data_IF_816601348548
#
_entry.id   IF_816601348548
#
_cell.length_a   1.000
_cell.length_b   1.000
_cell.length_c   1.000
_cell.angle_alpha   90.00
_cell.angle_beta   90.00
_cell.angle_gamma   90.00
#
_symmetry.space_group_name_H-M   'P 1'
#
loop_
_entity.id
_entity.type
_entity.pdbx_description
1 polymer ?
#
# COMPACT_ATOMS: atom_id res chain seq x y z
N UNK A 1 17.39 -14.19 9.55
CA UNK A 1 18.65 -14.87 8.78
C UNK A 1 20.09 -14.04 8.00
N UNK A 2 19.35 -12.75 8.05
CA UNK A 2 20.24 -11.95 7.07
C UNK A 2 21.67 -11.66 8.15
N UNK A 3 21.08 -10.93 9.60
CA UNK A 3 22.07 -10.90 10.49
C UNK A 3 22.76 -12.31 11.11
N UNK A 4 22.66 -13.61 10.02
CA UNK A 4 24.03 -14.76 10.18
C UNK A 4 24.95 -14.65 9.06
N UNK A 5 24.30 -13.56 8.20
CA UNK A 5 24.88 -13.71 6.73
C UNK A 5 25.83 -12.78 6.55
N UNK A 6 25.36 -11.60 7.05
CA UNK A 6 25.92 -10.56 7.10
C UNK A 6 27.29 -10.66 7.90
N UNK A 7 28.44 -9.73 7.12
CA UNK A 7 29.88 -9.34 7.49
C UNK A 7 29.83 -8.37 8.50
N UNK A 8 28.58 -7.79 9.04
CA UNK A 8 28.61 -6.76 10.19
C UNK A 8 27.98 -7.20 11.26
N UNK A 9 27.79 -8.21 11.82
CA UNK A 9 26.76 -8.60 12.24
C UNK A 9 26.05 -8.04 14.00
N UNK A 10 27.12 -7.28 14.36
CA UNK A 10 27.38 -6.31 15.59
C UNK A 10 26.66 -5.14 15.69
N UNK A 11 26.90 -4.61 14.27
CA UNK A 11 25.90 -3.20 13.88
C UNK A 11 24.26 -3.82 13.85
N UNK A 12 23.88 -5.13 13.68
CA UNK A 12 22.23 -4.75 14.06
C UNK A 12 22.24 -4.05 15.02
N UNK A 13 20.59 -3.32 14.68
CA UNK A 13 20.25 -2.28 15.73
C UNK A 13 20.71 -1.00 16.02
N UNK A 14 21.72 -0.68 15.03
CA UNK A 14 22.91 0.24 15.29
C UNK A 14 22.49 1.10 13.68
N UNK A 15 21.69 0.87 13.14
CA UNK A 15 21.79 1.63 11.36
C UNK A 15 22.42 0.57 10.53
N UNK A 16 22.74 -0.66 10.90
CA UNK A 16 23.09 -1.48 10.08
C UNK A 16 22.99 -1.69 8.58
N UNK A 17 23.38 -0.65 7.29
CA UNK A 17 22.49 -0.85 6.02
C UNK A 17 21.74 -2.57 5.59
N UNK A 18 22.34 -3.22 5.43
CA UNK A 18 22.38 -4.72 5.32
C UNK A 18 20.46 -4.93 5.77
N UNK A 19 20.49 -4.96 6.66
CA UNK A 19 18.90 -5.16 7.45
C UNK A 19 18.52 -4.46 6.81
N UNK A 20 18.32 -3.21 6.63
CA UNK A 20 17.38 -2.14 5.62
C UNK A 20 17.01 -2.31 4.28
N UNK A 21 18.37 -2.64 3.80
CA UNK A 21 18.33 -3.03 2.51
C UNK A 21 17.45 -4.54 2.35
N UNK A 22 17.75 -5.00 3.21
CA UNK A 22 17.10 -6.75 2.74
C UNK A 22 15.28 -7.03 3.66
N UNK A 23 15.02 -5.76 4.54
CA UNK A 23 13.86 -5.45 4.97
C UNK A 23 12.81 -5.27 3.66
N UNK A 24 13.37 -3.90 2.78
CA UNK A 24 13.23 -2.95 1.76
C UNK A 24 12.89 -3.93 0.45
N UNK A 25 13.68 -4.50 0.01
CA UNK A 25 13.65 -5.20 -1.16
C UNK A 25 12.70 -6.52 -0.80
N UNK A 26 12.65 -7.14 0.28
CA UNK A 26 11.62 -8.28 0.38
C UNK A 26 10.10 -7.34 0.11
N UNK A 27 9.99 -6.56 1.02
CA UNK A 27 8.60 -5.50 0.48
C UNK A 27 8.53 -4.78 -0.82
N UNK A 28 9.49 -4.88 -1.60
CA UNK A 28 9.57 -4.22 -3.12
C UNK A 28 9.37 -5.74 -4.25
N UNK A 29 9.97 -6.73 -3.36
CA UNK A 29 9.68 -7.70 -4.21
C UNK A 29 8.08 -9.02 -4.07
N UNK A 30 7.54 -8.43 -2.95
CA UNK A 30 6.10 -9.01 -2.91
C UNK A 30 5.23 -8.56 -3.72
N UNK A 31 5.54 -7.25 -4.06
CA UNK A 31 4.61 -6.34 -4.83
C UNK A 31 3.95 -7.56 -6.54
N UNK A 32 5.37 -8.06 -7.05
CA UNK A 32 4.83 -8.46 -7.82
C UNK A 32 3.98 -9.82 -7.76
N UNK A 33 4.05 -10.87 -7.22
CA UNK A 33 3.66 -12.10 -6.34
C UNK A 33 2.31 -11.71 -6.08
N UNK A 34 1.73 -10.43 -5.62
CA UNK A 34 0.68 -10.21 -4.44
C UNK A 34 -0.75 -9.88 -5.47
N UNK A 35 -0.04 -9.14 -6.98
CA UNK A 35 -0.43 -9.13 -8.29
C UNK A 35 -1.54 -9.84 -8.85
N UNK A 36 -0.91 -11.12 -8.89
CA UNK A 36 -0.97 -12.63 -9.95
C UNK A 36 -2.33 -12.91 -9.23
N UNK A 37 -2.73 -13.02 -8.03
CA UNK A 37 -3.83 -13.48 -7.69
C UNK A 37 -5.18 -12.69 -7.50
N UNK A 38 -4.46 -11.38 -7.31
CA UNK A 38 -5.58 -10.29 -7.79
C UNK A 38 -6.35 -10.05 -9.07
N UNK A 39 -5.27 -10.22 -9.91
CA UNK A 39 -5.42 -10.07 -11.60
C UNK A 39 -6.61 -11.41 -11.92
N UNK A 40 -5.61 -12.78 -11.42
CA UNK A 40 -6.41 -13.68 -11.58
C UNK A 40 -7.59 -13.97 -11.03
N UNK A 41 -7.72 -13.94 -9.76
CA UNK A 41 -8.68 -14.78 -8.60
C UNK A 41 -9.30 -13.54 -7.63
N UNK A 42 -9.28 -12.38 -8.23
CA UNK A 42 -9.58 -10.85 -7.34
C UNK A 42 -9.02 -10.65 -5.60
N UNK A 43 -7.80 -11.85 -5.66
CA UNK A 43 -7.81 -11.61 -4.11
C UNK A 43 -6.91 -10.98 -4.06
N UNK A 44 -6.83 -9.80 -3.12
CA UNK A 44 -5.84 -9.21 -3.03
C UNK A 44 -4.71 -9.48 -1.76
N UNK A 45 -3.01 -9.74 -2.42
CA UNK A 45 -2.36 -10.18 -1.53
C UNK A 45 -1.55 -9.22 -0.39
N UNK A 46 -2.21 -7.85 -0.78
CA UNK A 46 -1.71 -7.15 0.05
C UNK A 46 -2.87 -5.69 0.32
N UNK A 47 -2.84 -4.53 1.29
CA UNK A 47 -3.74 -3.24 1.29
C UNK A 47 -3.38 -3.03 0.23
N UNK A 48 -2.44 -2.50 -0.61
CA UNK A 48 -1.79 -2.03 -1.88
C UNK A 48 -2.80 -2.55 -3.39
N UNK A 49 -2.69 -3.93 -3.01
CA UNK A 49 -3.19 -4.82 -4.09
C UNK A 49 -4.67 -4.59 -4.37
N UNK A 50 -4.96 -4.54 -2.64
CA UNK A 50 -6.89 -4.36 -2.32
C UNK A 50 -7.17 -3.04 -2.79
N UNK A 51 -6.66 -1.79 -2.92
CA UNK A 51 -6.59 -0.42 -3.43
C UNK A 51 -6.63 -0.73 -4.99
N UNK A 52 -6.05 -1.30 -5.76
CA UNK A 52 -5.82 -1.85 -6.88
C UNK A 52 -6.88 -2.78 -7.37
N UNK A 53 -7.38 -3.34 -6.81
CA UNK A 53 -8.57 -3.86 -6.81
C UNK A 53 -9.62 -3.28 -6.94
N UNK A 54 -10.11 -2.02 -6.06
CA UNK A 54 -11.41 -1.54 -6.62
C UNK A 54 -11.06 -0.65 -7.48
N UNK A 55 -9.76 0.30 -7.51
CA UNK A 55 -9.75 0.70 -8.68
C UNK A 55 -9.97 -0.16 -9.78
N UNK A 56 -9.40 -1.22 -10.33
CA UNK A 56 -9.95 -1.83 -11.10
C UNK A 56 -11.86 -1.93 -11.62
N UNK A 57 -12.43 -2.42 -10.40
CA UNK A 57 -13.53 -2.81 -10.44
C UNK A 57 -14.36 -1.47 -10.53
N UNK A 58 -13.72 -0.19 -10.18
CA UNK A 58 -14.91 1.23 -10.79
C UNK A 58 -14.31 1.34 -12.18
N UNK A 59 -13.96 0.55 -12.71
CA UNK A 59 -13.43 1.01 -14.21
C UNK A 59 -13.88 -0.53 -14.93
N UNK A 60 -15.23 -1.31 -14.02
CA UNK A 60 -15.71 -2.38 -14.73
C UNK A 60 -14.82 -3.58 -15.40
N UNK A 61 -13.34 -3.56 -14.57
CA UNK A 61 -12.22 -5.01 -14.83
C UNK A 61 -12.57 -5.59 -14.00
N UNK A 62 -13.46 -7.25 -14.10
CA UNK A 62 -13.25 -7.72 -13.28
C UNK A 62 -12.36 -8.73 -13.43
N UNK A 63 -11.80 -8.72 -11.68
CA UNK A 63 -10.29 -10.22 -12.02
C UNK A 63 -10.89 -11.49 -12.89
N UNK A 64 -10.03 -11.96 -13.55
CA UNK A 64 -10.14 -13.29 -13.60
C UNK A 64 -9.93 -13.58 -15.59
N UNK A 65 -10.15 -15.03 -16.04
CA UNK A 65 -9.96 -15.24 -17.40
C UNK A 65 -10.32 -14.11 -18.36
N UNK A 66 -11.37 -12.96 -18.14
CA UNK A 66 -12.03 -11.81 -18.65
C UNK A 66 -10.71 -11.19 -19.55
N UNK A 67 -9.78 -10.66 -17.95
CA UNK A 67 -9.07 -9.75 -17.95
C UNK A 67 -7.75 -10.24 -19.34
N UNK A 68 -7.43 -11.64 -19.06
CA UNK A 68 -6.39 -11.50 -20.13
C UNK A 68 -7.01 -11.95 -21.55
N UNK A 69 -8.26 -12.16 -21.49
CA UNK A 69 -9.10 -12.58 -23.14
C UNK A 69 -9.52 -11.59 -23.59
N UNK A 70 -10.61 -10.68 -23.12
CA UNK A 70 -12.01 -9.70 -23.51
C UNK A 70 -10.76 -8.61 -23.16
N UNK A 71 -10.64 -8.37 -22.26
CA UNK A 71 -9.77 -7.11 -21.82
C UNK A 71 -7.99 -7.21 -21.99
N UNK A 72 -7.69 -7.90 -22.89
CA UNK A 72 -6.13 -8.15 -22.75
C UNK A 72 -5.42 -7.11 -23.17
N UNK A 73 -5.60 -5.96 -24.14
CA UNK A 73 -4.90 -4.97 -24.28
C UNK A 73 -5.17 -3.91 -23.37
N UNK A 74 -6.47 -3.58 -22.48
CA UNK A 74 -5.70 -2.72 -21.33
C UNK A 74 -5.20 -3.34 -20.13
N UNK A 75 -5.38 -4.68 -19.93
CA UNK A 75 -4.56 -5.36 -19.18
C UNK A 75 -3.02 -5.20 -19.53
N UNK A 76 -2.68 -5.64 -20.62
CA UNK A 76 -1.04 -5.54 -20.96
C UNK A 76 -0.82 -4.00 -20.64
N UNK A 77 -1.71 -3.43 -20.81
CA UNK A 77 -1.25 -1.64 -20.89
C UNK A 77 -1.13 -1.49 -19.21
N UNK A 78 -1.69 -1.78 -18.85
CA UNK A 78 -1.88 -1.83 -17.26
C UNK A 78 -0.47 -2.40 -16.68
N UNK A 79 -0.53 -3.60 -16.91
CA UNK A 79 1.06 -4.35 -16.65
C UNK A 79 2.15 -3.71 -16.69
N UNK A 80 2.15 -3.25 -18.55
CA UNK A 80 3.58 -2.18 -18.86
C UNK A 80 3.90 -1.03 -18.25
N UNK A 81 2.36 -0.69 -17.65
CA UNK A 81 2.68 1.01 -16.84
C UNK A 81 3.06 0.94 -16.17
N UNK A 82 3.04 -0.38 -15.03
CA UNK A 82 4.07 -0.95 -13.82
C UNK A 82 4.99 -1.13 -13.81
N UNK A 83 6.07 -1.42 -15.71
CA UNK A 83 7.16 -1.75 -15.87
C UNK A 83 7.80 -0.36 -15.80
N UNK A 84 7.12 0.54 -15.99
CA UNK A 84 7.13 2.44 -16.95
C UNK A 84 7.57 2.84 -15.17
N UNK A 85 6.40 2.94 -14.50
CA UNK A 85 6.15 3.68 -13.30
C UNK A 85 7.40 2.85 -12.13
N UNK A 86 7.94 1.88 -12.48
CA UNK A 86 8.99 0.99 -11.64
C UNK A 86 10.40 1.91 -11.88
N UNK A 87 10.69 2.29 -13.21
CA UNK A 87 11.67 2.87 -13.37
C UNK A 87 11.63 4.14 -13.56
N UNK A 88 10.56 5.17 -13.63
CA UNK A 88 10.28 6.47 -13.06
C UNK A 88 10.65 6.48 -11.27
N UNK A 89 10.03 5.35 -10.87
CA UNK A 89 10.02 5.27 -9.01
C UNK A 89 11.64 4.93 -9.17
N UNK A 90 12.44 4.33 -9.48
CA UNK A 90 13.74 4.60 -9.22
C UNK A 90 14.85 6.35 -9.89
N UNK A 91 14.48 6.56 -10.67
CA UNK A 91 14.50 7.78 -10.95
C UNK A 91 14.24 8.62 -9.86
N UNK A 92 12.88 9.35 -9.80
CA UNK A 92 12.36 10.01 -8.77
C UNK A 92 13.26 9.53 -7.11
N UNK A 93 13.14 7.92 -7.24
CA UNK A 93 13.60 7.98 -5.59
C UNK A 93 14.95 8.24 -5.08
N UNK A 94 15.69 8.61 -6.46
CA UNK A 94 17.12 8.70 -6.31
C UNK A 94 17.28 10.47 -6.09
N UNK A 95 16.40 10.99 -6.85
CA UNK A 95 16.40 12.59 -6.47
C UNK A 95 15.92 12.92 -4.82
N UNK A 96 15.13 12.57 -4.75
CA UNK A 96 13.74 12.70 -3.39
C UNK A 96 14.64 12.07 -2.29
N UNK A 97 15.42 11.21 -2.70
CA UNK A 97 16.51 10.45 -1.29
C UNK A 97 17.17 12.04 -0.92
N UNK A 98 17.39 12.33 -1.73
CA UNK A 98 18.39 13.79 -0.81
C UNK A 98 17.62 14.52 -0.14
N UNK A 99 16.33 14.85 -0.51
CA UNK A 99 15.19 15.39 0.54
C UNK A 99 15.31 14.80 1.72
N UNK A 100 15.03 13.59 1.97
CA UNK A 100 14.80 12.92 3.00
C UNK A 100 15.12 12.95 4.02
N UNK A 101 16.50 13.65 4.22
CA UNK A 101 17.24 13.92 5.40
C UNK A 101 16.90 15.33 5.64
N UNK A 102 16.01 16.72 5.43
CA UNK A 102 15.73 17.45 5.49
C UNK A 102 14.13 17.07 6.29
N UNK A 103 13.25 16.48 5.64
CA UNK A 103 12.44 15.92 6.15
C UNK A 103 13.11 15.17 7.54
N UNK A 104 13.72 14.13 7.93
CA UNK A 104 14.06 13.57 8.83
C UNK A 104 14.37 14.36 9.78
N UNK A 105 15.11 15.58 9.42
CA UNK A 105 15.39 16.52 10.58
C UNK A 105 14.43 17.68 11.39
N UNK A 106 12.74 16.86 10.81
CA UNK A 106 11.18 18.01 11.41
C UNK A 106 11.66 17.12 12.44
N UNK A 107 11.21 17.93 13.96
CA UNK A 107 10.42 17.09 14.49
C UNK A 107 9.12 16.80 14.76
N UNK A 108 9.06 15.27 15.30
CA UNK A 108 7.71 14.65 14.75
C UNK A 108 6.56 15.18 15.13
N UNK A 109 6.26 16.43 16.12
CA UNK A 109 5.15 16.89 16.09
C UNK A 109 4.61 17.72 15.37
N UNK A 110 5.34 18.29 14.41
CA UNK A 110 5.13 19.22 13.11
C UNK A 110 4.73 18.04 11.88
N UNK A 111 5.81 16.87 11.89
CA UNK A 111 5.79 16.30 10.53
C UNK A 111 4.08 15.55 10.84
N UNK A 112 3.18 14.98 12.22
CA UNK A 112 2.36 14.62 12.58
C UNK A 112 0.90 15.59 12.16
N UNK A 113 1.06 16.78 12.54
CA UNK A 113 0.43 17.33 12.47
C UNK A 113 0.12 17.53 10.73
N UNK A 114 1.52 18.24 9.99
CA UNK A 114 1.16 18.41 8.04
C UNK A 114 0.43 16.73 8.14
N UNK A 115 0.97 15.71 8.32
CA UNK A 115 0.34 14.64 8.17
C UNK A 115 -1.42 14.80 8.22
N UNK A 116 -2.03 14.92 9.48
CA UNK A 116 -2.94 14.99 9.94
C UNK A 116 -3.96 15.97 9.04
N UNK A 117 -3.30 16.80 8.67
CA UNK A 117 -4.13 17.89 7.82
C UNK A 117 -3.62 17.51 6.55
N UNK A 118 -2.93 17.03 5.51
CA UNK A 118 -3.20 16.84 4.50
C UNK A 118 -3.88 15.19 4.59
N UNK A 119 -4.41 14.34 5.13
CA UNK A 119 -4.93 13.37 5.38
C UNK A 119 -6.43 13.75 5.44
N UNK A 120 -7.20 14.70 6.19
CA UNK A 120 -8.13 15.50 6.30
C UNK A 120 -8.72 16.22 4.63
N UNK A 121 -7.66 17.14 4.00
CA UNK A 121 -7.99 17.60 2.95
C UNK A 121 -7.99 16.62 2.02
N UNK A 122 -7.26 15.58 1.91
CA UNK A 122 -7.21 14.17 1.01
C UNK A 122 -8.53 13.68 0.90
N UNK A 123 -9.50 13.08 2.22
CA UNK A 123 -10.59 12.54 2.17
C UNK A 123 -11.67 13.61 1.93
N UNK A 124 -11.35 14.69 2.16
CA UNK A 124 -12.36 15.56 1.93
C UNK A 124 -12.81 15.81 0.06
N UNK A 125 -11.38 15.63 -0.08
CA UNK A 125 -10.65 16.07 -1.90
C UNK A 125 -11.38 14.85 -3.07
N UNK A 126 -12.13 13.86 -2.28
CA UNK A 126 -12.32 12.06 -2.92
C UNK A 126 -13.80 12.61 -3.56
N UNK A 127 -14.37 12.63 -2.37
CA UNK A 127 -15.99 12.86 -2.70
C UNK A 127 -16.95 14.25 -2.28
N UNK A 128 -15.66 15.74 -1.78
CA UNK A 128 -16.37 16.35 -1.22
C UNK A 128 -17.50 16.55 0.04
N UNK A 129 -17.36 15.19 0.98
CA UNK A 129 -18.57 14.33 1.89
C UNK A 129 -17.52 15.07 3.04
N UNK A 130 -17.86 15.47 4.12
CA UNK A 130 -17.33 15.45 5.34
C UNK A 130 -17.65 14.51 6.31
N UNK A 131 -18.71 14.07 6.21
CA UNK A 131 -18.92 12.28 6.94
C UNK A 131 -17.61 11.86 6.95
N UNK A 132 -17.15 11.45 5.70
CA UNK A 132 -15.81 11.03 5.28
C UNK A 132 -14.53 11.00 5.96
N UNK A 133 -14.77 12.28 6.12
CA UNK A 133 -13.93 12.79 7.14
C UNK A 133 -13.53 12.25 8.61
N UNK A 134 -14.72 12.79 8.98
CA UNK A 134 -15.26 12.29 10.51
C UNK A 134 -15.13 10.94 10.43
N UNK A 135 -15.90 9.77 9.56
CA UNK A 135 -15.42 8.78 9.95
C UNK A 135 -13.77 8.43 9.65
N UNK A 136 -13.04 8.81 8.62
CA UNK A 136 -11.56 8.57 8.91
C UNK A 136 -10.60 9.03 10.20
N UNK A 137 -11.57 10.08 10.76
CA UNK A 137 -10.67 10.38 12.48
C UNK A 137 -11.28 9.52 13.56
N UNK A 138 -12.95 9.41 12.78
CA UNK A 138 -13.24 7.94 14.13
C UNK A 138 -12.29 6.52 14.03
N UNK A 139 -12.17 6.39 12.77
CA UNK A 139 -11.67 4.71 12.57
C UNK A 139 -9.75 5.33 12.91
N UNK A 140 -9.46 6.10 12.57
CA UNK A 140 -7.86 6.29 12.96
C UNK A 140 -7.02 6.44 14.38
N UNK A 141 -8.67 7.15 15.01
CA UNK A 141 -8.12 7.23 15.92
C UNK A 141 -8.24 5.64 17.01
N UNK A 142 -9.78 4.99 16.44
CA UNK A 142 -9.79 3.85 16.65
C UNK A 142 -9.20 3.18 16.92
N UNK A 143 -7.92 3.26 15.36
CA UNK A 143 -6.95 2.30 15.09
C UNK A 143 -5.91 2.44 16.04
N UNK A 144 -5.79 3.84 16.62
CA UNK A 144 -4.38 4.12 17.29
C UNK A 144 -4.51 3.61 18.76
N UNK A 145 -6.16 3.45 19.44
CA UNK A 145 -6.35 2.21 20.52
C UNK A 145 -5.70 1.36 20.47
N UNK A 146 -6.52 0.53 19.15
CA UNK A 146 -6.20 -0.81 19.08
C UNK A 146 -4.22 -1.07 18.83
N UNK A 147 -3.93 -0.50 17.99
CA UNK A 147 -2.43 -0.24 17.80
C UNK A 147 -1.73 -0.85 19.00
N UNK A 148 -2.27 -0.26 20.33
CA UNK A 148 -1.45 -0.67 21.59
C UNK A 148 -1.86 -1.82 22.02
N UNK A 149 -2.61 -2.27 21.48
CA UNK A 149 -3.21 -3.75 22.38
C UNK A 149 -2.65 -5.10 21.24
N UNK A 150 -1.57 -4.57 19.90
CA UNK A 150 -0.86 -5.21 19.29
C UNK A 150 -1.82 -5.79 17.99
N UNK A 151 -3.06 -4.62 17.51
CA UNK A 151 -3.65 -4.50 16.21
C UNK A 151 -2.56 -4.06 15.21
N UNK A 152 -3.40 -4.73 14.01
CA UNK A 152 -2.35 -4.10 12.91
C UNK A 152 -3.34 -3.56 12.02
N UNK A 153 -3.55 -2.54 11.02
CA UNK A 153 -4.28 -1.94 10.51
C UNK A 153 -4.14 -2.64 8.94
N UNK A 154 -3.74 -3.34 8.66
CA UNK A 154 -4.18 -4.08 6.96
C UNK A 154 -4.80 -5.26 7.47
N UNK A 155 -4.79 -6.47 8.21
CA UNK A 155 -5.78 -7.13 8.04
C UNK A 155 -7.46 -6.31 8.55
N UNK A 156 -7.53 -5.12 9.28
CA UNK A 156 -9.03 -4.56 9.14
C UNK A 156 -9.35 -3.85 7.70
N UNK A 157 -8.44 -3.03 7.03
CA UNK A 157 -8.64 -2.33 5.62
C UNK A 157 -8.92 -3.28 4.68
N UNK A 158 -8.44 -4.41 4.31
CA UNK A 158 -8.27 -6.41 3.96
C UNK A 158 -9.70 -6.39 4.06
N UNK A 159 -10.12 -6.46 5.37
CA UNK A 159 -11.79 -6.78 5.63
C UNK A 159 -12.95 -5.98 5.23
N UNK A 160 -12.89 -4.50 5.16
CA UNK A 160 -13.69 -3.75 4.85
C UNK A 160 -13.29 -4.11 3.13
N UNK A 161 -12.30 -3.73 2.91
CA UNK A 161 -12.60 -3.88 0.85
C UNK A 161 -13.05 -5.17 0.61
N UNK A 162 -12.54 -6.45 1.27
CA UNK A 162 -13.08 -7.63 1.14
C UNK A 162 -14.71 -7.97 1.08
N UNK A 163 -15.04 -7.31 2.34
CA UNK A 163 -16.64 -7.96 2.57
C UNK A 163 -17.41 -7.51 2.07
N UNK A 164 -17.80 -6.78 1.22
CA UNK A 164 -18.78 -6.66 0.10
C UNK A 164 -18.63 -7.47 -0.96
N UNK A 165 -17.49 -7.98 -1.27
CA UNK A 165 -16.81 -8.97 -2.50
C UNK A 165 -17.63 -10.20 -2.25
N UNK A 166 -17.00 -10.58 -0.83
CA UNK A 166 -17.31 -11.90 -0.01
C UNK A 166 -18.75 -11.91 0.35
N UNK A 167 -19.35 -11.25 0.24
CA UNK A 167 -21.08 -10.82 0.74
C UNK A 167 -22.16 -10.96 -0.70
N UNK A 168 -21.88 -10.58 -1.95
CA UNK A 168 -21.82 -10.49 -2.95
C UNK A 168 -21.78 -11.83 -3.25
N UNK A 169 -20.89 -12.62 -3.04
CA UNK A 169 -20.38 -14.22 -3.68
C UNK A 169 -20.97 -15.13 -3.24
N UNK A 170 -21.35 -14.89 -1.25
CA UNK A 170 -22.10 -15.98 -0.52
C UNK A 170 -23.48 -15.32 -0.90
N UNK A 171 -24.13 -14.59 -1.56
CA UNK A 171 -25.64 -14.44 -1.90
C UNK A 171 -26.05 -14.81 -3.12
N UNK A 172 -25.13 -15.12 -4.27
CA UNK A 172 -25.40 -15.98 -5.71
C UNK A 172 -25.39 -17.55 -5.44
#
# INVERSE_FOLDING_TARGET
QIKKTSSNKENFGKGEPDGIIAAESANNAMVGPSLVPLLTLGVPGSPTAAVLLGGLLIHGLFPGSNLFTVYAETTWTFINSLLVAQFMMLIFGLYISGLAKYVMKTPTHYMAAAITILAIFGTYSVQHNFADVIVMLFLGTTMFFLSKFGFTAAPIVLGIILGPIAETNFNQ
#
